data_IF_393288616523
#
_entry.id   IF_393288616523
#
_cell.length_a   1.000
_cell.length_b   1.000
_cell.length_c   1.000
_cell.angle_alpha   90.00
_cell.angle_beta   90.00
_cell.angle_gamma   90.00
#
_symmetry.space_group_name_H-M   'P 1'
#
loop_
_entity.id
_entity.type
_entity.pdbx_description
1 polymer ?
#
# COMPACT_ATOMS: atom_id res chain seq x y z
N UNK A 1 -96.16 27.82 27.73
CA UNK A 1 -95.24 28.40 28.96
C UNK A 1 -94.13 27.46 29.02
N UNK A 2 -93.05 28.24 28.77
CA UNK A 2 -91.67 27.86 29.58
C UNK A 2 -91.17 26.89 30.56
N UNK A 3 -90.05 25.67 30.26
CA UNK A 3 -89.02 25.72 29.19
C UNK A 3 -88.96 24.17 29.29
N UNK A 4 -87.54 24.42 28.38
CA UNK A 4 -87.08 22.95 28.57
C UNK A 4 -85.82 22.42 29.35
N UNK A 5 -85.83 21.30 29.51
CA UNK A 5 -84.21 20.72 29.85
C UNK A 5 -83.93 19.62 28.78
N UNK A 6 -82.70 19.91 28.70
CA UNK A 6 -81.77 19.53 27.86
C UNK A 6 -81.33 18.31 28.68
N UNK A 7 -81.37 16.98 28.44
CA UNK A 7 -81.15 16.02 28.68
C UNK A 7 -79.89 15.37 27.55
N UNK A 8 -79.03 16.12 27.33
CA UNK A 8 -77.21 14.85 26.99
C UNK A 8 -76.89 14.40 27.87
N UNK A 9 -77.49 13.20 27.06
CA UNK A 9 -77.16 11.88 27.41
C UNK A 9 -75.60 11.38 26.78
N UNK A 10 -74.62 11.58 27.36
CA UNK A 10 -73.58 11.57 27.06
C UNK A 10 -73.19 10.56 27.22
N UNK A 11 -73.24 9.27 26.24
CA UNK A 11 -73.31 7.95 26.05
C UNK A 11 -71.51 7.98 26.39
N UNK A 12 -71.11 7.14 27.45
CA UNK A 12 -69.26 6.87 27.62
C UNK A 12 -68.87 6.49 26.69
N UNK A 13 -67.71 7.06 26.20
CA UNK A 13 -66.87 6.35 25.13
C UNK A 13 -66.07 5.66 25.75
N UNK A 14 -66.69 4.31 25.63
CA UNK A 14 -65.69 3.25 26.13
C UNK A 14 -64.27 2.67 25.30
N UNK A 15 -63.31 3.40 25.49
CA UNK A 15 -62.12 3.23 24.89
C UNK A 15 -61.63 1.82 25.64
N UNK A 16 -61.28 0.84 24.82
CA UNK A 16 -60.89 0.12 25.40
C UNK A 16 -59.58 0.25 26.20
N UNK A 17 -59.94 -0.36 27.56
CA UNK A 17 -58.76 -0.10 28.48
C UNK A 17 -57.84 -1.44 28.46
N UNK A 18 -56.92 -1.13 27.87
CA UNK A 18 -55.85 -2.16 27.36
C UNK A 18 -55.59 -2.94 28.58
N UNK A 19 -55.92 -4.42 28.83
CA UNK A 19 -55.50 -4.86 29.99
C UNK A 19 -53.47 -4.60 30.56
N UNK A 20 -53.65 -4.27 31.98
CA UNK A 20 -52.59 -3.22 32.20
C UNK A 20 -51.25 -4.79 32.31
N UNK A 21 -51.46 -5.84 31.79
CA UNK A 21 -50.23 -6.50 31.37
C UNK A 21 -49.68 -6.27 30.14
N UNK A 22 -50.31 -5.88 28.87
CA UNK A 22 -49.56 -5.56 28.19
C UNK A 22 -49.34 -4.09 27.92
N UNK A 23 -49.89 -3.07 28.62
CA UNK A 23 -49.15 -1.74 28.53
C UNK A 23 -47.70 -1.80 29.55
N UNK A 24 -47.61 -2.78 30.18
CA UNK A 24 -46.45 -2.82 30.90
C UNK A 24 -45.39 -3.50 29.75
N UNK A 25 -45.78 -4.73 29.11
CA UNK A 25 -44.90 -4.84 28.26
C UNK A 25 -44.56 -4.45 27.82
N UNK A 26 -45.75 -3.38 27.29
CA UNK A 26 -45.13 -2.41 25.56
C UNK A 26 -44.21 -1.40 26.23
N UNK A 27 -44.54 -0.99 27.71
CA UNK A 27 -43.31 -0.23 27.83
C UNK A 27 -41.72 -1.00 28.18
N UNK A 28 -42.56 -1.92 28.93
CA UNK A 28 -40.59 -2.62 28.80
C UNK A 28 -40.06 -2.58 26.95
N UNK A 29 -40.73 -3.25 26.56
CA UNK A 29 -40.13 -3.13 24.74
C UNK A 29 -39.74 -1.84 24.23
N UNK A 30 -40.57 -0.73 24.64
CA UNK A 30 -40.59 0.54 23.94
C UNK A 30 -38.97 0.92 24.89
N UNK A 31 -38.84 0.93 26.35
CA UNK A 31 -37.43 0.93 26.98
C UNK A 31 -35.93 0.05 27.02
N UNK A 32 -36.62 -1.17 26.39
CA UNK A 32 -35.24 -2.32 25.55
C UNK A 32 -35.36 -1.37 24.19
N UNK A 33 -35.54 -0.93 23.63
CA UNK A 33 -35.18 -0.19 22.19
C UNK A 33 -34.95 0.89 22.28
N UNK A 34 -35.15 1.81 23.64
CA UNK A 34 -34.43 3.18 23.62
C UNK A 34 -32.88 2.84 24.44
N UNK A 35 -32.64 1.85 25.34
CA UNK A 35 -31.52 1.23 26.07
C UNK A 35 -30.55 0.69 24.64
N UNK A 36 -31.29 -0.44 24.00
CA UNK A 36 -30.07 -0.76 22.68
C UNK A 36 -30.05 0.48 21.78
N UNK A 37 -30.74 1.23 21.56
CA UNK A 37 -30.23 2.21 20.50
C UNK A 37 -29.21 3.44 20.97
N UNK A 38 -29.44 3.72 22.48
CA UNK A 38 -28.47 4.54 22.83
C UNK A 38 -27.25 3.80 23.41
N UNK A 39 -27.56 2.11 23.40
CA UNK A 39 -26.34 1.19 23.24
C UNK A 39 -25.27 1.49 21.58
N UNK A 40 -26.06 1.43 20.76
CA UNK A 40 -25.35 1.57 19.24
C UNK A 40 -24.62 2.87 19.25
N UNK A 41 -25.81 4.09 19.49
CA UNK A 41 -25.10 5.48 19.47
C UNK A 41 -24.05 4.99 20.03
N UNK A 42 -23.76 5.10 21.32
CA UNK A 42 -22.56 5.24 22.22
C UNK A 42 -21.20 4.15 21.85
N UNK A 43 -21.46 2.84 20.95
CA UNK A 43 -19.94 2.29 20.54
C UNK A 43 -20.30 2.92 18.83
N UNK A 44 -21.23 3.49 18.36
CA UNK A 44 -21.04 4.21 17.51
C UNK A 44 -19.87 5.45 17.13
N UNK A 45 -20.22 6.48 18.34
CA UNK A 45 -19.22 7.33 18.94
C UNK A 45 -18.38 6.73 19.51
N UNK A 46 -17.90 5.70 20.24
CA UNK A 46 -17.00 5.32 20.72
C UNK A 46 -15.87 4.86 19.23
N UNK A 47 -16.49 3.86 18.47
CA UNK A 47 -15.86 3.49 16.68
C UNK A 47 -15.42 4.86 16.57
N UNK A 48 -16.02 6.15 16.11
CA UNK A 48 -15.60 7.07 15.08
C UNK A 48 -14.50 7.84 15.98
N UNK A 49 -14.52 8.23 17.58
CA UNK A 49 -13.28 8.45 18.06
C UNK A 49 -12.38 7.45 18.51
N UNK A 50 -12.39 5.98 17.82
CA UNK A 50 -11.14 5.17 17.94
C UNK A 50 -10.51 5.31 16.28
N UNK A 51 -11.52 5.36 15.51
CA UNK A 51 -11.25 5.81 14.01
C UNK A 51 -9.95 7.20 13.98
N UNK A 52 -10.61 8.30 14.71
CA UNK A 52 -9.96 9.22 14.38
C UNK A 52 -8.66 9.51 14.99
N UNK A 53 -8.85 9.04 16.54
CA UNK A 53 -7.58 8.73 17.06
C UNK A 53 -6.32 8.04 16.23
N UNK A 54 -6.56 6.78 16.11
CA UNK A 54 -5.76 6.29 14.76
C UNK A 54 -5.34 7.05 13.56
N UNK A 55 -6.07 7.62 13.01
CA UNK A 55 -5.54 8.81 12.19
C UNK A 55 -4.68 9.84 12.16
N UNK A 56 -4.93 10.08 13.97
CA UNK A 56 -3.96 11.16 14.46
C UNK A 56 -2.25 10.22 14.68
N UNK A 57 -2.61 9.20 15.22
CA UNK A 57 -1.22 8.44 15.46
C UNK A 57 -0.25 8.04 14.37
N UNK A 58 -1.21 7.95 13.29
CA UNK A 58 -0.67 7.54 12.17
C UNK A 58 -0.03 9.15 11.23
N UNK A 59 -0.47 10.02 11.62
CA UNK A 59 -0.12 10.86 10.96
C UNK A 59 1.05 11.46 12.28
N UNK A 60 1.38 11.19 13.09
CA UNK A 60 2.21 11.79 14.18
C UNK A 60 3.26 10.81 13.71
N UNK A 61 3.59 9.43 13.53
CA UNK A 61 4.50 8.82 13.28
C UNK A 61 4.99 9.21 11.72
N UNK A 62 3.80 9.83 10.71
CA UNK A 62 4.65 10.22 9.60
C UNK A 62 5.22 11.15 9.72
N UNK A 63 5.37 12.30 10.70
CA UNK A 63 5.68 13.53 11.00
C UNK A 63 7.32 13.27 11.89
N UNK A 64 6.96 12.10 12.60
CA UNK A 64 8.52 11.71 13.47
C UNK A 64 9.17 10.80 12.12
N UNK A 65 8.63 10.32 11.41
CA UNK A 65 9.44 9.59 10.23
C UNK A 65 10.20 10.69 9.38
N UNK A 66 9.40 11.76 8.75
CA UNK A 66 9.77 12.53 8.14
C UNK A 66 10.94 13.72 8.82
N UNK A 67 11.05 14.20 10.49
CA UNK A 67 11.99 14.59 10.96
C UNK A 67 13.34 13.86 10.79
N UNK A 68 13.11 12.50 11.82
CA UNK A 68 14.27 11.76 11.72
C UNK A 68 15.14 11.43 10.42
N UNK A 69 14.29 11.80 9.11
CA UNK A 69 14.95 11.70 8.35
C UNK A 69 15.95 12.85 7.64
N UNK A 70 14.81 14.00 8.02
CA UNK A 70 15.87 15.59 7.63
C UNK A 70 16.86 15.48 8.74
N UNK A 71 16.63 15.30 9.97
CA UNK A 71 17.94 14.86 11.14
C UNK A 71 18.96 14.34 10.32
N UNK A 72 18.66 12.91 9.83
CA UNK A 72 20.05 12.11 9.39
C UNK A 72 20.47 12.89 8.48
N UNK A 73 20.01 13.57 7.02
CA UNK A 73 20.30 14.11 5.96
C UNK A 73 21.32 15.51 6.32
N UNK A 74 20.99 16.09 7.89
CA UNK A 74 21.70 17.21 7.67
C UNK A 74 23.02 16.88 9.12
N UNK A 75 22.95 15.55 9.15
CA UNK A 75 24.05 14.97 10.32
C UNK A 75 25.37 14.37 9.15
N UNK A 76 24.93 14.34 7.76
CA UNK A 76 25.70 13.36 7.01
C UNK A 76 25.52 12.01 7.13
N UNK A 77 24.30 11.53 7.84
CA UNK A 77 24.32 9.73 7.95
C UNK A 77 22.72 9.17 7.49
N UNK A 78 22.61 10.27 6.15
CA UNK A 78 21.23 9.56 5.44
C UNK A 78 21.02 8.31 5.11
N UNK A 79 20.04 7.80 5.43
CA UNK A 79 19.70 6.88 4.67
C UNK A 79 19.67 6.20 3.62
N UNK A 80 19.32 5.57 2.92
CA UNK A 80 18.86 5.03 1.00
C UNK A 80 17.76 5.79 1.11
N UNK A 81 16.55 5.39 1.90
CA UNK A 81 15.49 6.34 2.13
C UNK A 81 15.07 7.62 2.46
N UNK A 82 16.12 8.00 3.10
CA UNK A 82 16.36 9.42 3.20
C UNK A 82 16.14 10.35 2.17
N UNK A 83 17.15 9.95 1.45
CA UNK A 83 17.73 10.38 0.10
C UNK A 83 16.59 10.15 -1.28
N UNK A 84 15.91 9.02 -0.88
CA UNK A 84 14.58 8.87 -2.06
C UNK A 84 13.66 9.66 -1.81
N UNK A 85 13.21 9.67 -0.61
CA UNK A 85 12.18 10.55 0.22
C UNK A 85 12.80 11.80 -0.05
N UNK A 86 13.68 12.86 0.09
CA UNK A 86 14.67 13.78 -0.26
C UNK A 86 13.96 13.94 -1.83
N UNK A 87 13.99 13.08 -2.67
CA UNK A 87 14.58 13.17 -4.43
C UNK A 87 13.27 13.67 -4.61
N UNK A 88 11.95 12.74 -4.11
CA UNK A 88 10.63 12.83 -5.12
C UNK A 88 9.66 14.25 -4.03
N UNK A 89 10.60 14.18 -2.58
CA UNK A 89 9.77 15.69 -2.11
C UNK A 89 10.46 16.90 -2.59
N UNK A 90 11.76 17.40 -3.22
CA UNK A 90 12.62 18.26 -3.93
C UNK A 90 11.79 19.06 -5.29
N UNK A 91 10.63 18.37 -5.96
CA UNK A 91 9.77 18.93 -6.48
C UNK A 91 9.32 20.13 -6.24
N UNK A 92 9.50 20.68 -5.09
CA UNK A 92 9.37 22.20 -4.95
C UNK A 92 10.01 23.32 -4.83
N UNK A 93 11.51 22.44 -4.70
CA UNK A 93 12.78 24.01 -4.37
C UNK A 93 13.47 23.87 -5.68
N UNK A 94 13.33 24.72 -6.25
CA UNK A 94 14.65 25.83 -7.63
C UNK A 94 16.19 25.32 -7.14
N UNK A 95 16.35 24.24 -6.42
CA UNK A 95 17.93 24.21 -5.71
C UNK A 95 18.11 22.98 -7.19
N UNK A 96 19.42 23.36 -6.99
CA UNK A 96 20.66 22.55 -7.92
C UNK A 96 21.04 21.51 -7.02
N UNK A 97 19.74 20.60 -6.41
CA UNK A 97 20.24 19.69 -6.10
C UNK A 97 21.38 18.55 -7.07
N UNK A 98 22.64 18.09 -7.26
CA UNK A 98 22.85 17.02 -7.81
C UNK A 98 22.29 16.08 -8.40
N UNK A 99 21.72 16.30 -9.37
CA UNK A 99 20.53 14.87 -9.95
C UNK A 99 21.01 13.52 -10.04
N UNK A 100 21.15 13.16 -8.88
CA UNK A 100 21.80 11.83 -9.04
C UNK A 100 20.17 10.96 -9.39
N UNK A 101 20.26 10.22 -10.74
CA UNK A 101 18.77 9.42 -10.64
C UNK A 101 18.99 8.56 -9.33
N UNK A 102 17.91 8.80 -8.95
CA UNK A 102 17.12 7.26 -7.64
C UNK A 102 17.79 6.04 -7.44
N UNK A 103 17.42 5.46 -8.51
CA UNK A 103 18.42 4.75 -8.27
C UNK A 103 19.82 4.00 -8.03
N UNK A 104 20.44 5.80 -8.38
CA UNK A 104 22.15 5.79 -7.73
C UNK A 104 22.25 5.27 -5.99
N UNK A 105 21.46 5.71 -5.45
CA UNK A 105 21.62 5.82 -4.08
C UNK A 105 21.37 4.14 -3.60
N UNK A 106 21.40 3.35 -4.19
CA UNK A 106 21.14 2.06 -4.73
C UNK A 106 22.87 0.89 -4.40
N UNK A 107 23.47 2.18 -4.99
CA UNK A 107 24.85 1.91 -5.12
C UNK A 107 25.72 1.43 -3.95
N UNK A 108 26.21 0.36 -3.72
CA UNK A 108 27.15 -0.06 -2.38
C UNK A 108 26.59 -0.75 -0.69
N UNK A 109 25.17 -0.72 -1.21
CA UNK A 109 24.13 -1.22 0.07
C UNK A 109 24.18 -2.72 -0.33
N UNK A 110 23.90 -3.53 0.87
CA UNK A 110 24.34 -4.75 1.12
C UNK A 110 22.86 -5.29 0.93
N UNK A 111 23.22 -6.63 0.72
CA UNK A 111 21.51 -7.64 0.40
C UNK A 111 20.42 -7.18 1.62
N UNK A 112 21.26 -6.94 3.27
CA UNK A 112 20.31 -6.23 4.51
C UNK A 112 19.93 -5.42 4.40
N UNK A 113 20.76 -4.41 3.64
CA UNK A 113 20.23 -3.03 3.90
C UNK A 113 19.08 -2.62 3.18
N UNK A 114 19.29 -3.73 1.50
CA UNK A 114 18.09 -3.15 0.28
C UNK A 114 17.08 -3.56 0.53
N UNK A 115 16.64 -5.50 2.03
CA UNK A 115 16.21 -5.28 2.64
C UNK A 115 15.21 -4.60 3.77
N UNK A 116 15.85 -3.81 4.39
CA UNK A 116 15.33 -3.13 5.09
C UNK A 116 14.89 -1.49 4.28
N UNK A 117 15.77 -1.24 3.35
CA UNK A 117 14.65 -0.53 2.33
C UNK A 117 13.51 -0.78 2.02
N UNK A 118 13.23 -1.60 1.03
CA UNK A 118 12.42 -2.53 0.97
C UNK A 118 11.15 -1.94 1.69
N UNK A 119 11.11 -2.87 3.45
CA UNK A 119 10.28 -2.34 4.57
C UNK A 119 10.22 -0.99 4.36
N UNK A 120 11.25 -0.09 4.81
CA UNK A 120 11.54 1.89 5.03
C UNK A 120 10.11 1.86 3.43
N UNK A 121 10.42 1.73 2.44
CA UNK A 121 9.43 2.47 1.36
C UNK A 121 8.20 1.81 1.50
N UNK A 122 7.75 0.70 2.04
CA UNK A 122 6.46 -0.03 1.75
C UNK A 122 5.59 0.74 2.89
N UNK A 123 6.37 1.30 4.17
CA UNK A 123 5.92 2.45 5.40
C UNK A 123 5.36 4.09 4.63
N UNK A 124 6.48 4.32 3.82
CA UNK A 124 6.41 5.46 3.15
C UNK A 124 5.02 5.05 2.09
N UNK A 125 4.52 4.54 1.30
CA UNK A 125 3.81 4.20 0.63
C UNK A 125 2.26 4.12 1.78
N UNK A 126 2.21 3.63 2.44
CA UNK A 126 1.11 3.87 3.70
C UNK A 126 0.82 4.97 3.96
N UNK A 127 2.10 5.45 4.39
CA UNK A 127 1.96 6.82 4.89
C UNK A 127 1.10 8.19 4.25
N UNK A 128 2.12 7.95 2.71
CA UNK A 128 1.87 9.21 2.16
C UNK A 128 0.38 9.28 1.30
N UNK A 129 -0.14 8.32 1.96
CA UNK A 129 -2.08 8.09 1.57
C UNK A 129 -2.12 7.77 -0.28
N UNK A 130 -0.86 7.66 -0.58
CA UNK A 130 -1.26 7.39 -2.68
C UNK A 130 -0.50 8.35 -3.15
N UNK A 131 -0.03 9.03 -2.18
CA UNK A 131 1.14 10.18 -3.04
C UNK A 131 2.31 9.53 -3.60
N UNK A 132 2.58 10.20 -4.88
CA UNK A 132 3.62 9.22 -5.32
C UNK A 132 4.16 7.60 -5.58
N UNK A 133 3.04 6.85 -5.78
CA UNK A 133 2.99 5.91 -5.07
C UNK A 133 3.60 4.90 -6.38
N UNK A 134 3.42 5.48 -7.93
CA UNK A 134 4.02 4.80 -8.32
C UNK A 134 5.47 5.13 -8.98
N UNK A 135 6.75 6.43 -8.10
CA UNK A 135 7.57 6.43 -7.91
C UNK A 135 8.15 5.14 -7.14
N UNK A 136 7.40 5.23 -5.84
CA UNK A 136 7.79 4.10 -4.95
C UNK A 136 7.99 2.85 -5.03
N UNK A 137 6.60 2.71 -6.12
CA UNK A 137 6.30 1.20 -6.85
C UNK A 137 7.64 1.01 -7.64
N UNK A 138 8.03 2.02 -8.47
CA UNK A 138 9.35 1.58 -9.50
C UNK A 138 10.24 1.06 -8.00
N UNK A 139 10.51 2.01 -6.87
CA UNK A 139 11.87 1.91 -6.09
C UNK A 139 11.88 0.63 -5.76
N UNK A 140 10.71 -0.25 -5.19
CA UNK A 140 10.32 -1.49 -4.88
C UNK A 140 10.87 -2.25 -5.81
N UNK A 141 10.75 -2.12 -7.37
CA UNK A 141 10.73 -3.22 -8.36
C UNK A 141 12.51 -3.03 -8.33
N UNK A 142 13.04 -2.23 -8.40
CA UNK A 142 14.33 -1.99 -8.86
C UNK A 142 14.76 -2.30 -7.74
N UNK A 143 14.85 -2.04 -6.31
CA UNK A 143 15.56 -2.52 -5.30
C UNK A 143 15.28 -4.15 -5.18
N UNK A 144 14.29 -4.54 -5.45
CA UNK A 144 14.18 -6.01 -5.49
C UNK A 144 14.96 -6.73 -6.64
N UNK A 145 15.18 -6.13 -8.01
CA UNK A 145 16.03 -6.68 -8.62
C UNK A 145 17.47 -6.62 -8.32
N UNK A 146 17.92 -5.75 -7.59
CA UNK A 146 19.30 -5.55 -7.16
C UNK A 146 19.65 -6.61 -5.49
N UNK A 147 18.45 -6.69 -5.00
CA UNK A 147 18.48 -8.15 -4.39
C UNK A 147 19.08 -9.14 -5.44
N UNK A 148 17.83 -9.29 -5.91
CA UNK A 148 18.22 -10.78 -6.73
C UNK A 148 19.12 -10.71 -7.44
N UNK A 149 20.00 -10.06 -7.92
CA UNK A 149 21.48 -9.81 -8.83
C UNK A 149 22.53 -10.35 -7.46
N UNK A 150 22.33 -9.30 -6.57
CA UNK A 150 23.45 -9.25 -5.60
C UNK A 150 23.35 -10.97 -4.98
N UNK A 151 22.40 -11.42 -4.80
CA UNK A 151 22.34 -13.46 -4.41
C UNK A 151 22.10 -14.01 -5.35
N UNK A 152 22.49 -13.49 -6.27
CA UNK A 152 23.12 -14.12 -7.18
C UNK A 152 24.66 -14.46 -7.38
N UNK A 153 25.15 -13.11 -6.71
CA UNK A 153 26.34 -12.84 -6.80
C UNK A 153 27.43 -13.88 -5.95
N UNK A 154 26.28 -13.60 -4.86
CA UNK A 154 26.81 -14.42 -3.44
C UNK A 154 26.79 -16.20 -4.00
N UNK A 155 25.65 -16.59 -4.61
CA UNK A 155 25.59 -17.91 -4.85
C UNK A 155 26.74 -18.49 -5.69
N UNK A 156 27.22 -17.34 -6.86
CA UNK A 156 28.59 -17.81 -7.90
C UNK A 156 29.58 -17.58 -6.90
N UNK A 157 29.74 -16.92 -6.26
CA UNK A 157 31.19 -16.27 -5.89
C UNK A 157 31.41 -17.58 -4.04
N UNK A 158 30.76 -18.14 -4.33
CA UNK A 158 31.02 -19.64 -3.23
C UNK A 158 30.98 -21.13 -3.52
N UNK A 159 31.29 -20.89 -5.24
CA UNK A 159 31.21 -22.25 -5.98
C UNK A 159 32.83 -22.19 -6.29
N UNK A 160 33.22 -23.77 -5.74
CA UNK A 160 34.45 -24.41 -6.01
C UNK A 160 35.14 -24.21 -7.46
N UNK A 161 36.31 -24.61 -7.95
CA UNK A 161 36.27 -24.53 -9.02
C UNK A 161 35.57 -25.49 -10.54
N UNK A 162 34.83 -26.84 -9.67
CA UNK A 162 34.17 -27.26 -10.84
C UNK A 162 32.46 -26.47 -11.11
N UNK A 163 31.64 -25.62 -10.69
CA UNK A 163 30.74 -25.18 -11.13
C UNK A 163 30.72 -23.62 -12.13
N UNK A 164 31.64 -23.71 -13.00
CA UNK A 164 31.52 -22.99 -13.94
C UNK A 164 30.13 -22.77 -14.85
N UNK A 165 29.39 -23.70 -14.66
CA UNK A 165 28.23 -23.93 -15.54
C UNK A 165 27.18 -22.90 -15.53
N UNK A 166 27.33 -21.72 -14.92
CA UNK A 166 26.42 -20.45 -14.80
C UNK A 166 27.20 -19.64 -15.89
N UNK A 167 28.23 -19.70 -16.94
CA UNK A 167 28.81 -18.82 -17.90
C UNK A 167 27.57 -18.34 -19.06
N UNK A 168 26.36 -19.42 -19.42
CA UNK A 168 25.88 -19.91 -20.54
C UNK A 168 24.57 -18.33 -19.60
N UNK A 169 24.74 -18.18 -18.69
CA UNK A 169 23.47 -17.48 -17.79
C UNK A 169 24.07 -15.56 -18.10
N UNK A 170 25.09 -15.74 -18.15
CA UNK A 170 25.56 -14.05 -18.42
C UNK A 170 25.65 -13.38 -20.05
N UNK A 171 25.80 -14.03 -20.78
CA UNK A 171 25.67 -14.10 -22.52
C UNK A 171 24.46 -13.60 -22.61
N UNK A 172 23.33 -14.44 -22.07
CA UNK A 172 21.85 -14.41 -22.32
C UNK A 172 21.61 -13.33 -21.75
N UNK A 173 22.17 -12.96 -20.82
CA UNK A 173 21.66 -11.84 -19.93
C UNK A 173 22.02 -10.27 -20.33
N UNK A 174 22.85 -10.25 -21.21
CA UNK A 174 23.78 -8.97 -21.50
C UNK A 174 22.89 -9.12 -23.08
N UNK A 175 22.55 -10.40 -24.02
CA UNK A 175 21.92 -10.01 -25.07
C UNK A 175 20.33 -9.81 -24.73
N UNK A 176 20.31 -9.64 -23.80
CA UNK A 176 18.81 -9.53 -23.38
C UNK A 176 18.22 -7.99 -22.80
N UNK A 177 19.57 -7.25 -22.14
CA UNK A 177 19.41 -5.96 -21.81
C UNK A 177 19.71 -5.45 -23.23
N UNK A 178 20.35 -5.49 -23.85
CA UNK A 178 19.96 -5.45 -25.80
C UNK A 178 18.88 -5.21 -26.45
N UNK A 179 18.29 -6.15 -25.58
CA UNK A 179 17.10 -6.43 -26.87
C UNK A 179 16.14 -5.37 -26.25
N UNK A 180 16.59 -4.86 -24.68
CA UNK A 180 15.04 -3.68 -24.05
C UNK A 180 15.56 -2.28 -24.60
N UNK A 181 17.22 -2.30 -24.80
CA UNK A 181 17.67 -1.25 -25.13
C UNK A 181 17.24 -0.12 -26.55
N UNK A 182 16.96 1.31 -26.50
CA UNK A 182 15.79 1.50 -27.41
C UNK A 182 14.81 1.59 -27.60
N UNK A 183 13.99 0.89 -27.09
CA UNK A 183 12.73 0.79 -27.53
C UNK A 183 11.93 1.67 -26.26
N UNK A 184 11.06 2.18 -26.79
CA UNK A 184 10.29 2.97 -25.94
C UNK A 184 8.78 2.27 -24.73
N UNK A 185 8.82 3.01 -23.94
CA UNK A 185 7.39 2.50 -23.02
C UNK A 185 6.77 1.62 -23.57
N UNK A 186 5.55 2.34 -24.89
CA UNK A 186 4.76 1.17 -25.17
C UNK A 186 5.14 0.21 -25.66
N UNK A 187 6.47 0.18 -26.42
CA UNK A 187 6.90 -1.21 -26.89
C UNK A 187 7.25 -2.18 -25.77
N UNK A 188 7.98 -1.72 -24.97
CA UNK A 188 8.34 -2.43 -23.62
C UNK A 188 6.95 -2.66 -23.09
N UNK A 189 5.75 -2.41 -22.84
CA UNK A 189 4.41 -2.63 -22.29
C UNK A 189 4.20 -3.96 -23.48
N UNK A 190 4.39 -3.55 -24.82
CA UNK A 190 3.59 -5.10 -25.59
C UNK A 190 4.67 -6.08 -25.46
N UNK A 191 5.92 -6.02 -25.01
CA UNK A 191 6.99 -7.19 -24.57
C UNK A 191 6.58 -7.79 -23.54
N UNK A 192 6.19 -6.85 -22.16
CA UNK A 192 5.48 -7.34 -20.78
C UNK A 192 4.44 -7.99 -21.11
N UNK A 193 3.30 -7.57 -21.75
CA UNK A 193 1.74 -8.44 -21.97
C UNK A 193 2.47 -9.72 -22.94
N UNK A 194 3.15 -10.16 -23.83
CA UNK A 194 3.47 -10.99 -24.57
C UNK A 194 4.58 -12.35 -23.49
N UNK A 195 5.59 -11.38 -22.85
CA UNK A 195 5.92 -12.43 -21.89
C UNK A 195 5.09 -13.33 -21.38
N UNK A 196 3.98 -11.93 -20.06
CA UNK A 196 3.61 -12.79 -19.40
C UNK A 196 2.11 -13.93 -19.83
N UNK A 197 1.56 -13.37 -21.09
CA UNK A 197 1.15 -14.38 -22.25
C UNK A 197 1.78 -15.31 -22.03
N UNK A 198 2.54 -15.75 -22.32
CA UNK A 198 3.63 -17.05 -22.61
C UNK A 198 4.00 -17.93 -21.67
N UNK A 199 4.24 -17.42 -19.87
CA UNK A 199 4.52 -18.07 -18.92
C UNK A 199 2.91 -18.35 -18.74
N UNK A 200 1.98 -17.48 -18.56
CA UNK A 200 0.21 -18.21 -18.40
C UNK A 200 0.04 -19.28 -19.42
N UNK A 201 0.56 -19.17 -20.55
CA UNK A 201 0.00 -20.33 -21.02
C UNK A 201 0.85 -21.80 -21.25
N UNK A 202 1.80 -21.54 -20.69
CA UNK A 202 2.83 -22.58 -20.00
C UNK A 202 3.10 -23.65 -21.43
N UNK A 203 3.36 -24.42 -21.17
CA UNK A 203 3.73 -25.93 -21.91
C UNK A 203 4.85 -26.86 -21.89
N UNK A 204 5.04 -28.20 -22.00
CA UNK A 204 5.92 -29.10 -21.76
C UNK A 204 7.30 -28.76 -21.98
N UNK A 205 7.86 -28.15 -22.63
CA UNK A 205 8.89 -27.67 -23.19
C UNK A 205 9.45 -26.05 -22.58
N UNK A 206 8.78 -25.34 -21.70
CA UNK A 206 8.53 -23.82 -21.61
C UNK A 206 9.32 -24.08 -20.30
N UNK A 207 10.39 -22.97 -20.93
CA UNK A 207 11.50 -22.71 -19.31
C UNK A 207 10.83 -21.86 -18.62
N UNK A 208 9.77 -22.02 -17.60
CA UNK A 208 9.43 -20.91 -16.72
C UNK A 208 9.92 -20.34 -15.95
N UNK A 209 11.46 -21.10 -15.77
CA UNK A 209 12.38 -20.12 -14.61
C UNK A 209 13.00 -19.21 -16.17
N UNK A 210 13.31 -19.20 -16.94
CA UNK A 210 13.87 -17.97 -17.78
C UNK A 210 12.67 -16.91 -18.07
N UNK A 211 11.55 -17.33 -18.44
CA UNK A 211 10.62 -16.30 -18.80
C UNK A 211 10.45 -15.81 -17.11
N UNK A 212 9.85 -15.67 -16.07
CA UNK A 212 10.09 -15.48 -15.23
C UNK A 212 11.40 -14.54 -15.00
N UNK A 213 12.40 -14.43 -14.99
CA UNK A 213 13.97 -13.99 -14.74
C UNK A 213 13.92 -12.69 -15.79
N UNK A 214 13.43 -13.16 -17.19
CA UNK A 214 13.56 -12.28 -18.38
C UNK A 214 12.23 -11.05 -17.70
N UNK A 215 11.19 -11.62 -17.27
CA UNK A 215 10.18 -10.79 -16.95
C UNK A 215 10.93 -9.66 -15.47
N UNK A 216 11.35 -10.16 -14.96
CA UNK A 216 12.12 -9.56 -13.62
C UNK A 216 12.96 -8.43 -14.27
N UNK A 217 13.52 -8.65 -15.49
CA UNK A 217 14.43 -7.76 -15.70
C UNK A 217 14.11 -6.80 -16.68
N UNK A 218 12.74 -6.83 -17.59
CA UNK A 218 12.24 -6.13 -18.38
C UNK A 218 11.20 -4.60 -16.98
N UNK A 219 10.86 -5.63 -15.90
CA UNK A 219 10.20 -4.61 -14.82
C UNK A 219 11.10 -3.81 -14.40
N UNK A 220 12.39 -4.53 -13.76
CA UNK A 220 13.31 -3.37 -13.60
C UNK A 220 13.86 -2.35 -14.70
N UNK A 221 13.98 -2.92 -15.73
CA UNK A 221 14.43 -2.01 -17.06
C UNK A 221 13.60 -0.88 -17.32
N UNK A 222 12.21 -0.73 -17.51
CA UNK A 222 10.91 -0.65 -17.19
C UNK A 222 10.71 0.91 -16.15
N UNK A 223 10.98 0.59 -15.10
CA UNK A 223 10.99 1.10 -13.42
C UNK A 223 11.91 2.24 -14.05
N UNK A 224 13.09 1.71 -14.11
CA UNK A 224 14.29 2.86 -14.29
C UNK A 224 14.39 3.68 -15.70
N UNK A 225 13.22 3.35 -16.44
CA UNK A 225 12.85 4.60 -17.88
C UNK A 225 11.57 5.50 -17.58
N UNK A 226 11.16 5.44 -16.82
CA UNK A 226 10.08 6.39 -16.04
C UNK A 226 10.58 7.43 -15.54
#
# INVERSE_FOLDING_TARGET
MSPLSHHLTESPVDSPVLPVKQLRLEREREKAMREQELEMLQREKEAEHFKTWEEQEDNFHLQQAKLRSKIRIRDGRAKPIDLLAKYISAEDDDLAVEMHEPYTFLNGLTVSDMEDLVEDIQVYMELEQGKNVDFWRDMTIITEDEIAKLRKLEASGKGGPGERRDGVNASVSSDVQSVFKGKTYNQLQVLYQGIESKIRAGGPNLDIGYWESLLQQLKAYMARAR
#
